data_IF_737558534431
#
_entry.id   IF_737558534431
#
_cell.length_a   1.000
_cell.length_b   1.000
_cell.length_c   1.000
_cell.angle_alpha   90.00
_cell.angle_beta   90.00
_cell.angle_gamma   90.00
#
_symmetry.space_group_name_H-M   'P 1'
#
loop_
_entity.id
_entity.type
_entity.pdbx_description
1 polymer ?
#
# COMPACT_ATOMS: atom_id res chain seq x y z
N UNK A 1 13.88 -5.03 -1.20
CA UNK A 1 12.70 -3.74 -0.84
C UNK A 1 11.60 -4.14 -0.45
N UNK A 2 11.10 -3.07 0.60
CA UNK A 2 9.20 -3.08 0.60
C UNK A 2 8.85 -2.35 -0.14
N UNK A 3 7.89 -1.95 -1.04
CA UNK A 3 7.32 -0.45 -1.73
C UNK A 3 8.47 -0.22 -2.43
N UNK A 4 9.95 -0.63 -3.27
CA UNK A 4 10.96 0.17 -3.31
C UNK A 4 11.55 0.89 -2.64
N UNK A 5 11.46 0.72 -1.16
CA UNK A 5 12.10 1.52 0.28
C UNK A 5 12.56 0.20 1.04
N UNK A 6 13.70 0.83 1.27
CA UNK A 6 14.44 0.45 2.44
C UNK A 6 14.06 -0.12 3.77
N UNK A 7 14.44 -1.19 4.33
CA UNK A 7 14.09 -1.55 5.45
C UNK A 7 13.99 -1.05 6.49
N UNK A 8 14.96 0.04 6.50
CA UNK A 8 15.33 1.25 7.67
C UNK A 8 13.76 2.69 7.83
N UNK A 9 13.45 3.07 6.42
CA UNK A 9 12.36 3.44 5.89
C UNK A 9 11.36 2.96 6.06
N UNK A 10 10.95 2.10 6.01
CA UNK A 10 9.98 1.25 6.27
C UNK A 10 9.73 1.13 7.68
N UNK A 11 10.53 1.06 8.38
CA UNK A 11 10.69 0.68 9.95
C UNK A 11 10.61 1.85 10.82
N UNK A 12 10.90 3.02 9.97
CA UNK A 12 10.36 4.81 10.48
C UNK A 12 9.11 5.08 10.10
N UNK A 13 8.60 4.51 8.79
CA UNK A 13 7.09 4.76 8.67
C UNK A 13 6.45 4.04 9.10
N UNK A 14 6.36 2.59 9.40
CA UNK A 14 5.43 1.72 10.71
C UNK A 14 5.58 2.56 11.72
N UNK A 15 6.37 2.86 12.09
CA UNK A 15 6.72 2.96 14.11
C UNK A 15 5.87 4.45 13.95
N UNK A 16 5.64 5.56 12.41
CA UNK A 16 5.17 6.91 12.62
C UNK A 16 3.60 6.61 12.43
N UNK A 17 3.28 5.26 11.93
CA UNK A 17 1.52 4.74 11.67
C UNK A 17 1.36 4.66 13.02
N UNK A 18 1.89 3.70 13.92
CA UNK A 18 1.56 3.60 15.02
C UNK A 18 1.53 3.88 16.15
N UNK A 19 2.22 5.00 16.22
CA UNK A 19 2.39 6.18 17.13
C UNK A 19 1.78 7.32 17.05
N UNK A 20 0.48 7.06 15.73
CA UNK A 20 -0.55 7.57 15.32
C UNK A 20 -1.89 6.79 15.77
N UNK A 21 -1.62 5.70 16.25
CA UNK A 21 -2.43 4.98 15.83
C UNK A 21 -3.31 4.06 15.03
N UNK A 22 -2.53 4.16 13.98
CA UNK A 22 -3.47 3.83 13.12
C UNK A 22 -3.09 1.89 12.71
N UNK A 23 -2.29 1.57 13.34
CA UNK A 23 -1.70 0.14 13.00
C UNK A 23 -0.87 -0.32 14.23
N UNK A 24 -0.94 -2.12 14.49
CA UNK A 24 -0.64 -2.66 15.66
C UNK A 24 1.02 -3.79 15.54
N UNK A 25 1.17 -3.76 16.10
CA UNK A 25 2.11 -5.04 16.29
C UNK A 25 1.90 -6.17 16.91
N UNK A 26 1.63 -7.15 17.19
CA UNK A 26 1.38 -8.22 17.44
C UNK A 26 2.39 -9.27 17.28
N UNK A 27 3.28 -9.78 18.54
CA UNK A 27 4.22 -11.09 18.53
C UNK A 27 2.80 -11.86 17.85
N UNK A 28 4.03 -12.67 17.21
CA UNK A 28 3.49 -13.83 16.73
C UNK A 28 3.43 -15.42 17.73
N UNK A 29 2.73 -15.37 17.99
CA UNK A 29 3.11 -16.84 18.63
C UNK A 29 3.53 -18.26 18.53
N UNK A 30 3.93 -18.06 17.45
CA UNK A 30 4.94 -19.71 17.00
C UNK A 30 6.16 -18.86 16.23
N UNK A 31 6.32 -17.53 16.64
CA UNK A 31 7.64 -17.79 16.06
C UNK A 31 7.84 -15.52 16.65
N UNK A 32 8.14 -15.81 18.26
CA UNK A 32 7.88 -14.49 19.41
C UNK A 32 9.38 -13.49 18.35
N UNK A 33 10.15 -13.81 17.25
CA UNK A 33 10.97 -12.82 16.79
C UNK A 33 10.45 -12.37 15.43
N UNK A 34 9.50 -12.53 15.36
CA UNK A 34 8.31 -12.07 14.31
C UNK A 34 7.22 -11.00 14.80
N UNK A 35 6.40 -10.62 14.12
CA UNK A 35 5.38 -9.23 14.48
C UNK A 35 4.67 -9.55 13.30
N UNK A 36 3.50 -9.38 13.51
CA UNK A 36 1.94 -9.20 12.79
C UNK A 36 1.68 -7.66 13.22
N UNK A 37 1.86 -7.12 11.74
CA UNK A 37 1.25 -5.62 11.80
C UNK A 37 -0.27 -5.94 11.41
N UNK A 38 -1.47 -5.63 12.45
CA UNK A 38 -2.77 -5.24 11.93
C UNK A 38 -3.28 -3.59 12.24
N UNK A 39 -4.26 -3.43 11.45
CA UNK A 39 -4.92 -1.90 11.42
C UNK A 39 -5.28 -1.96 12.90
N UNK A 40 -5.78 -1.00 13.36
CA UNK A 40 -6.50 -0.76 14.31
C UNK A 40 -7.79 -0.45 14.03
N UNK A 41 -8.68 -0.64 14.91
CA UNK A 41 -10.04 0.32 14.58
C UNK A 41 -10.33 1.95 13.86
N UNK A 42 -9.17 2.55 14.48
CA UNK A 42 -8.97 3.92 13.94
C UNK A 42 -7.95 3.62 12.52
N UNK A 43 -7.14 2.52 12.40
CA UNK A 43 -6.57 2.65 10.92
C UNK A 43 -7.91 1.84 10.10
N UNK A 44 -8.41 1.12 10.41
CA UNK A 44 -9.64 0.95 9.39
C UNK A 44 -10.82 1.58 8.82
N UNK A 45 -10.60 2.44 9.79
CA UNK A 45 -11.85 3.68 9.67
C UNK A 45 -11.48 4.80 9.04
N UNK A 46 -10.13 5.14 8.26
CA UNK A 46 -9.73 6.17 7.53
C UNK A 46 -9.80 5.27 6.07
N UNK A 47 -10.18 4.23 6.29
CA UNK A 47 -9.81 3.34 4.77
C UNK A 47 -11.06 4.06 3.57
N UNK A 48 -11.87 3.74 4.38
CA UNK A 48 -13.37 4.59 3.30
C UNK A 48 -12.73 6.13 3.20
N UNK A 49 -12.19 7.22 3.89
CA UNK A 49 -11.71 8.22 3.66
C UNK A 49 -10.64 8.33 2.28
N UNK A 50 -9.58 7.66 2.45
CA UNK A 50 -8.41 7.43 1.48
C UNK A 50 -9.03 6.60 0.09
N UNK A 51 -10.09 5.74 0.05
CA UNK A 51 -10.69 5.35 -1.01
C UNK A 51 -11.61 6.62 -1.87
N UNK A 52 -12.23 7.37 -1.31
CA UNK A 52 -12.55 7.69 -1.66
C UNK A 52 -11.99 8.97 -2.06
N UNK A 53 -11.05 9.50 -1.34
CA UNK A 53 -9.68 10.26 -1.90
C UNK A 53 -8.86 10.11 -3.17
N UNK A 54 -8.85 8.85 -3.21
CA UNK A 54 -8.44 7.82 -4.55
C UNK A 54 -8.79 7.93 -5.79
N UNK A 55 -10.43 7.63 -5.82
CA UNK A 55 -11.37 7.40 -6.65
C UNK A 55 -11.08 9.01 -7.06
N UNK A 56 -11.50 10.00 -6.33
CA UNK A 56 -11.82 11.29 -6.63
C UNK A 56 -10.39 11.75 -7.50
N UNK A 57 -8.92 11.44 -6.91
CA UNK A 57 -7.85 11.98 -7.99
C UNK A 57 -8.05 11.34 -9.11
N UNK A 58 -8.62 10.08 -9.49
CA UNK A 58 -8.41 9.06 -10.33
C UNK A 58 -9.54 9.38 -11.01
N UNK A 59 -10.15 10.02 -10.98
CA UNK A 59 -11.98 10.57 -11.89
C UNK A 59 -11.24 11.69 -12.08
N UNK A 60 -10.18 12.52 -11.27
CA UNK A 60 -9.99 14.18 -12.14
C UNK A 60 -8.60 14.33 -12.61
N UNK A 61 -8.05 13.08 -13.00
CA UNK A 61 -6.92 13.17 -13.73
C UNK A 61 -7.12 12.37 -14.81
N UNK A 62 -8.61 12.20 -15.27
CA UNK A 62 -9.06 11.44 -16.21
C UNK A 62 -9.17 10.09 -16.71
N UNK A 63 -8.64 9.37 -15.64
CA UNK A 63 -8.34 8.01 -15.94
C UNK A 63 -9.48 7.50 -15.81
N UNK A 64 -10.66 7.75 -15.13
CA UNK A 64 -12.31 7.01 -15.60
C UNK A 64 -13.05 7.08 -16.92
N UNK A 65 -11.92 8.14 -17.89
CA UNK A 65 -12.35 8.09 -19.27
C UNK A 65 -11.45 7.55 -20.29
N UNK A 66 -10.46 6.39 -19.95
CA UNK A 66 -9.97 5.71 -20.49
C UNK A 66 -10.29 4.50 -20.90
N UNK A 67 -10.17 4.06 -21.80
CA UNK A 67 -10.42 2.53 -21.90
C UNK A 67 -10.54 1.51 -21.60
N UNK A 68 -11.07 0.29 -20.91
CA UNK A 68 -10.39 -0.50 -20.00
C UNK A 68 -9.34 -1.35 -21.00
N UNK A 69 -9.43 -1.38 -22.29
CA UNK A 69 -8.73 -2.07 -23.03
C UNK A 69 -6.74 -1.33 -23.20
N UNK A 70 -7.05 0.09 -22.76
CA UNK A 70 -6.13 0.69 -22.47
C UNK A 70 -5.06 0.63 -21.58
N UNK A 71 -6.28 0.30 -20.10
CA UNK A 71 -5.97 -0.07 -19.08
C UNK A 71 -5.13 -1.54 -18.77
N UNK A 72 -5.76 -2.17 -19.37
CA UNK A 72 -5.03 -3.79 -19.30
C UNK A 72 -3.80 -2.82 -20.21
N UNK A 73 -3.45 -2.65 -21.60
CA UNK A 73 -1.93 -2.38 -21.92
C UNK A 73 -0.88 -2.11 -20.97
N UNK A 74 -1.47 -1.28 -20.25
CA UNK A 74 -1.25 -0.01 -19.01
C UNK A 74 -0.05 -0.84 -18.44
N UNK A 75 -1.19 -1.70 -17.51
CA UNK A 75 -1.05 -2.97 -16.55
C UNK A 75 -0.38 -3.42 -17.02
N UNK A 76 -0.62 -4.26 -18.70
CA UNK A 76 0.75 -5.12 -19.11
C UNK A 76 2.02 -4.82 -18.73
N UNK A 77 2.46 -3.26 -19.53
CA UNK A 77 3.58 -2.91 -19.93
C UNK A 77 4.06 -2.91 -18.06
N UNK A 78 3.03 -2.20 -17.54
CA UNK A 78 3.94 -1.96 -16.01
C UNK A 78 4.14 -3.28 -15.52
N UNK A 79 3.56 -4.04 -15.74
CA UNK A 79 3.97 -5.60 -14.63
C UNK A 79 5.27 -6.62 -15.58
N UNK A 80 5.38 -5.94 -16.76
CA UNK A 80 6.42 -6.56 -17.54
C UNK A 80 7.93 -6.09 -16.99
N UNK A 81 7.95 -4.17 -17.15
CA UNK A 81 8.66 -3.24 -16.44
C UNK A 81 9.14 -3.78 -15.41
N UNK A 82 8.27 -3.97 -14.37
CA UNK A 82 8.53 -4.51 -13.07
C UNK A 82 9.44 -6.04 -12.53
N UNK A 83 8.89 -6.66 -13.84
CA UNK A 83 9.70 -8.08 -13.52
C UNK A 83 11.35 -7.93 -14.14
N UNK A 84 11.35 -7.14 -15.19
CA UNK A 84 12.22 -7.07 -15.82
C UNK A 84 13.52 -6.48 -14.84
N UNK A 85 12.97 -5.26 -14.03
CA UNK A 85 14.12 -4.84 -12.82
C UNK A 85 14.07 -5.89 -11.50
N UNK A 86 13.59 -6.68 -11.15
CA UNK A 86 13.66 -7.48 -10.37
C UNK A 86 13.70 -9.22 -10.30
N UNK A 87 14.39 -9.27 -11.43
CA UNK A 87 15.02 -10.65 -12.23
C UNK A 87 16.36 -10.20 -11.77
#
# INVERSE_FOLDING_TARGET
>A
MIFCQSKGTVAKTLRKLEDKGYIERIINKDNRRKYILKLTKKGEEVIPVLKREMDYWHNSVGLAEVSEETMDVMRAVARKSYNLVNE
#
